data_IF_451115697799
#
_entry.id   IF_451115697799
#
_cell.length_a   1.000
_cell.length_b   1.000
_cell.length_c   1.000
_cell.angle_alpha   90.00
_cell.angle_beta   90.00
_cell.angle_gamma   90.00
#
_symmetry.space_group_name_H-M   'P 1'
#
loop_
_entity.id
_entity.type
_entity.pdbx_description
1 polymer ?
#
# COMPACT_ATOMS: atom_id res chain seq x y z
N UNK A 1 -39.32 11.00 68.25
CA UNK A 1 -39.17 10.16 67.33
C UNK A 1 -37.93 10.43 66.30
N UNK A 2 -36.79 10.13 66.80
CA UNK A 2 -35.83 10.78 65.30
C UNK A 2 -35.60 9.22 65.01
N UNK A 3 -35.57 9.58 63.26
CA UNK A 3 -35.28 8.78 62.39
C UNK A 3 -33.58 9.29 61.73
N UNK A 4 -32.98 7.95 62.21
CA UNK A 4 -31.27 8.35 61.90
C UNK A 4 -31.79 7.65 60.18
N UNK A 5 -31.35 8.63 59.34
CA UNK A 5 -30.76 8.55 58.11
C UNK A 5 -29.66 7.91 58.16
N UNK A 6 -29.49 6.88 57.38
CA UNK A 6 -27.86 6.11 57.19
C UNK A 6 -27.64 6.83 56.09
N UNK A 7 -26.70 6.58 55.75
CA UNK A 7 -25.55 7.37 54.09
C UNK A 7 -25.95 5.96 53.58
N UNK A 8 -26.36 5.94 52.15
CA UNK A 8 -25.94 5.13 51.21
C UNK A 8 -24.47 5.22 50.67
N UNK A 9 -24.03 4.63 50.73
CA UNK A 9 -22.30 4.78 49.79
C UNK A 9 -22.52 4.22 49.02
N UNK A 10 -22.38 4.52 47.58
CA UNK A 10 -22.61 4.30 46.60
C UNK A 10 -21.19 4.01 45.97
N UNK A 11 -20.39 2.68 46.14
CA UNK A 11 -19.18 2.47 45.54
C UNK A 11 -19.46 2.22 44.13
N UNK A 12 -19.10 3.26 43.20
CA UNK A 12 -18.69 3.09 42.13
C UNK A 12 -17.20 2.39 41.25
N UNK A 13 -17.55 1.39 41.13
CA UNK A 13 -16.63 0.52 40.30
C UNK A 13 -15.91 1.25 38.92
N UNK A 14 -14.84 1.80 39.04
CA UNK A 14 -13.94 1.87 38.27
C UNK A 14 -14.06 1.23 37.71
N UNK A 15 -14.27 0.44 36.67
CA UNK A 15 -13.48 -0.77 35.74
C UNK A 15 -12.53 0.01 34.82
N UNK A 16 -11.39 -0.06 35.04
CA UNK A 16 -10.10 0.61 34.55
C UNK A 16 -9.87 -1.23 32.92
N UNK A 17 -10.05 -1.19 32.41
CA UNK A 17 -9.88 -1.33 31.00
C UNK A 17 -8.54 -1.65 31.35
N UNK A 18 -7.54 -3.10 31.39
CA UNK A 18 -6.18 -2.91 31.03
C UNK A 18 -6.19 -3.21 29.42
N UNK A 19 -5.47 -1.74 28.71
CA UNK A 19 -5.11 -2.51 27.30
C UNK A 19 -3.62 -2.83 26.99
N UNK A 20 -3.46 -3.40 26.62
CA UNK A 20 -2.27 -4.11 25.93
C UNK A 20 -1.42 -4.06 24.90
N UNK A 21 -0.02 -3.69 25.08
CA UNK A 21 0.60 -3.51 23.43
C UNK A 21 0.33 -4.71 22.42
N UNK A 22 0.01 -4.45 21.48
CA UNK A 22 -0.49 -5.39 20.18
C UNK A 22 0.61 -5.21 19.22
N UNK A 23 0.79 -6.78 18.88
CA UNK A 23 1.46 -6.84 17.44
C UNK A 23 0.43 -6.43 16.24
N UNK A 24 0.95 -5.59 15.56
CA UNK A 24 0.76 -5.69 14.46
C UNK A 24 1.37 -6.21 13.18
N UNK A 25 0.97 -6.97 12.32
CA UNK A 25 1.42 -7.42 10.98
C UNK A 25 1.59 -6.24 9.99
N UNK A 26 2.83 -5.87 9.66
CA UNK A 26 3.04 -4.58 8.97
C UNK A 26 3.55 -4.96 7.26
N UNK A 27 2.59 -4.44 6.72
CA UNK A 27 2.38 -4.08 4.77
C UNK A 27 2.86 -3.39 4.59
N UNK A 28 3.63 -2.98 3.41
CA UNK A 28 4.06 -2.08 3.06
C UNK A 28 2.94 -1.85 0.90
N UNK A 29 2.58 -0.84 0.71
CA UNK A 29 1.81 -0.34 -0.60
C UNK A 29 2.20 0.14 -1.37
N UNK A 30 2.98 -0.32 -2.48
CA UNK A 30 3.63 0.57 -3.09
C UNK A 30 3.77 0.53 -4.75
N UNK A 31 3.60 1.94 -5.31
CA UNK A 31 3.87 1.31 -6.53
C UNK A 31 2.91 2.73 -7.47
N UNK A 32 2.15 2.82 -8.81
CA UNK A 32 1.96 3.78 -9.36
C UNK A 32 0.13 4.17 -9.27
N UNK A 33 -0.30 4.00 -10.66
CA UNK A 33 -1.88 4.51 -10.44
C UNK A 33 -2.90 3.66 -9.49
N UNK A 34 -2.10 2.26 -9.95
CA UNK A 34 -3.08 0.94 -9.89
C UNK A 34 -2.74 0.68 -8.75
N UNK A 35 -1.43 1.04 -8.05
CA UNK A 35 -1.35 0.69 -6.64
C UNK A 35 -2.46 2.16 -5.70
N UNK A 36 -2.25 3.34 -6.18
CA UNK A 36 -3.08 3.80 -5.75
C UNK A 36 -4.81 3.85 -5.73
N UNK A 37 -4.86 3.52 -6.69
CA UNK A 37 -6.54 2.84 -6.39
C UNK A 37 -7.74 4.05 -7.31
N UNK A 38 -8.51 3.44 -8.32
CA UNK A 38 -9.20 4.14 -9.06
C UNK A 38 -10.41 3.61 -8.72
N UNK A 39 -10.87 2.51 -8.05
CA UNK A 39 -11.86 1.93 -8.04
C UNK A 39 -13.37 3.01 -7.50
N UNK A 40 -14.17 3.27 -7.38
CA UNK A 40 -15.47 4.02 -7.01
C UNK A 40 -15.33 3.42 -5.88
N UNK A 41 -15.90 4.02 -4.47
CA UNK A 41 -16.50 4.35 -3.28
C UNK A 41 -17.85 3.92 -2.95
N UNK A 42 -18.51 4.61 -4.39
CA UNK A 42 -19.92 4.04 -4.64
C UNK A 42 -20.69 2.84 -4.91
N UNK A 43 -19.79 2.01 -5.10
CA UNK A 43 -19.58 0.89 -5.98
C UNK A 43 -19.71 -0.37 -5.15
N UNK A 44 -18.67 -0.17 -4.27
CA UNK A 44 -18.66 -0.72 -3.16
C UNK A 44 -19.72 -1.58 -2.46
N UNK A 45 -20.11 -2.69 -1.80
CA UNK A 45 -21.14 -3.29 -1.39
C UNK A 45 -21.25 -2.67 0.14
N UNK A 46 -22.64 -2.72 0.89
CA UNK A 46 -22.59 -2.58 2.02
C UNK A 46 -22.63 -3.64 2.84
N UNK A 47 -21.45 -3.10 4.36
CA UNK A 47 -21.25 -4.16 5.39
C UNK A 47 -19.26 -4.46 4.89
N UNK A 48 -18.79 -4.16 3.98
CA UNK A 48 -17.28 -3.69 4.15
C UNK A 48 -16.64 -3.31 4.86
N UNK A 49 -16.73 -2.45 5.59
CA UNK A 49 -16.64 -1.92 6.86
C UNK A 49 -16.13 -2.82 7.48
N UNK A 50 -17.30 -3.19 7.80
CA UNK A 50 -17.13 -4.28 9.13
C UNK A 50 -16.32 -5.60 8.92
N UNK A 51 -15.66 -5.72 7.91
CA UNK A 51 -14.11 -6.92 7.70
C UNK A 51 -13.26 -6.26 7.34
N UNK A 52 -12.60 -4.87 8.08
CA UNK A 52 -11.67 -4.31 8.55
C UNK A 52 -11.20 -3.81 9.58
N UNK A 53 -11.96 -4.38 10.84
CA UNK A 53 -11.69 -4.44 12.08
C UNK A 53 -10.29 -4.71 12.39
N UNK A 54 -9.48 -4.07 13.38
CA UNK A 54 -7.94 -4.25 13.48
C UNK A 54 -7.39 -4.34 12.36
N UNK A 55 -7.94 -3.19 11.66
CA UNK A 55 -6.77 -2.50 10.70
C UNK A 55 -6.45 -1.28 10.78
N UNK A 56 -5.13 -0.97 10.25
CA UNK A 56 -4.45 0.56 10.43
C UNK A 56 -4.10 0.91 9.46
N UNK A 57 -3.95 2.22 8.65
CA UNK A 57 -3.11 2.29 7.71
C UNK A 57 -2.73 4.02 8.17
N UNK A 58 -1.42 4.12 7.68
CA UNK A 58 -0.86 5.41 7.12
C UNK A 58 -0.65 5.54 5.76
N UNK A 59 -1.55 6.19 5.97
CA UNK A 59 -1.25 6.89 3.73
C UNK A 59 -0.39 8.13 4.12
N UNK A 60 0.71 8.02 2.93
CA UNK A 60 1.63 9.22 2.82
C UNK A 60 0.67 10.01 1.93
N UNK A 61 1.24 11.50 2.24
CA UNK A 61 0.84 11.83 0.88
C UNK A 61 2.43 13.19 0.16
N UNK A 62 2.82 12.99 -1.22
CA UNK A 62 3.28 13.86 -1.33
C UNK A 62 3.34 15.25 -1.36
N UNK A 63 4.36 16.00 -1.16
CA UNK A 63 4.29 17.39 -0.95
C UNK A 63 5.01 17.92 -2.02
N UNK A 64 4.71 18.77 -2.66
CA UNK A 64 5.04 20.00 -3.92
C UNK A 64 6.20 19.71 -4.85
N UNK A 65 5.96 19.34 -5.75
CA UNK A 65 7.22 19.09 -6.37
C UNK A 65 8.60 20.73 -6.29
N UNK A 66 9.72 20.19 -6.18
CA UNK A 66 10.83 21.18 -5.35
C UNK A 66 11.10 21.40 -4.32
N UNK A 67 10.09 20.63 -2.96
CA UNK A 67 10.10 20.52 -2.03
C UNK A 67 10.05 19.51 -1.19
N UNK A 68 11.25 19.57 0.29
CA UNK A 68 11.25 18.30 0.68
C UNK A 68 10.06 17.27 0.87
N UNK A 69 10.75 16.05 0.77
CA UNK A 69 9.70 14.84 0.93
C UNK A 69 9.22 14.71 2.81
N UNK A 70 8.08 15.35 2.97
CA UNK A 70 7.93 15.01 4.20
C UNK A 70 7.19 13.81 4.92
N UNK A 71 6.72 13.14 3.83
CA UNK A 71 6.05 11.93 4.28
C UNK A 71 4.36 11.75 5.28
N UNK A 72 3.76 13.05 4.47
CA UNK A 72 2.70 13.23 5.36
C UNK A 72 1.39 12.68 5.40
N UNK A 73 1.76 12.14 6.29
CA UNK A 73 -0.14 11.13 6.93
C UNK A 73 0.51 10.54 8.32
N UNK A 74 -0.96 9.88 8.94
CA UNK A 74 -0.93 9.87 10.57
C UNK A 74 -1.70 8.57 10.43
N UNK A 75 -1.47 7.37 11.54
CA UNK A 75 -2.27 6.41 11.54
C UNK A 75 -3.77 6.55 11.77
N UNK A 76 -4.51 6.06 11.02
CA UNK A 76 -6.26 5.68 11.26
C UNK A 76 -6.67 4.45 10.87
N UNK A 77 -7.98 4.06 11.02
CA UNK A 77 -8.37 2.87 11.02
C UNK A 77 -8.89 2.37 9.57
N UNK A 78 -8.06 1.79 8.99
CA UNK A 78 -8.63 1.43 7.81
C UNK A 78 -10.25 1.84 7.52
N UNK A 79 -10.40 2.40 6.53
CA UNK A 79 -11.73 2.51 5.57
C UNK A 79 -11.69 2.84 3.99
N UNK A 80 -12.78 2.86 3.53
CA UNK A 80 -12.74 3.47 1.81
C UNK A 80 -12.38 4.66 1.77
N UNK A 81 -11.91 5.09 1.05
CA UNK A 81 -11.08 6.52 0.40
C UNK A 81 -9.80 6.80 0.45
N UNK A 82 -9.24 5.74 0.27
CA UNK A 82 -7.26 5.77 0.45
C UNK A 82 -7.08 5.77 -1.49
N UNK A 83 -7.54 5.95 -2.19
CA UNK A 83 -7.46 5.60 -3.74
C UNK A 83 -6.70 6.93 -4.26
N UNK A 84 -6.69 7.58 -5.34
CA UNK A 84 -5.51 8.41 -5.60
C UNK A 84 -6.24 10.02 -5.49
N UNK A 85 -7.47 10.12 -4.72
CA UNK A 85 -7.92 11.44 -4.45
C UNK A 85 -7.92 11.50 -2.87
N UNK A 86 -7.20 10.70 -2.70
CA UNK A 86 -6.75 10.81 -1.02
C UNK A 86 -5.34 11.51 -0.64
N UNK A 87 -5.52 12.45 0.70
CA UNK A 87 -4.53 13.26 1.00
C UNK A 87 -4.80 13.34 2.37
N UNK A 88 -3.61 13.64 2.88
CA UNK A 88 -2.82 13.92 4.39
C UNK A 88 -2.32 14.80 4.64
N UNK A 89 -1.85 15.84 5.17
CA UNK A 89 -1.51 17.50 5.54
C UNK A 89 -0.84 16.73 6.99
N UNK A 90 -0.35 15.36 7.15
CA UNK A 90 0.09 15.09 8.44
C UNK A 90 -0.56 15.29 10.16
N UNK A 91 -1.89 15.88 10.17
CA UNK A 91 -2.28 16.48 11.36
C UNK A 91 -3.94 15.74 11.04
N UNK A 92 -4.56 15.14 9.75
CA UNK A 92 -5.50 14.86 9.56
C UNK A 92 -5.79 14.53 8.09
N UNK A 93 -6.42 13.73 7.91
CA UNK A 93 -6.84 12.49 6.87
C UNK A 93 -8.40 12.95 6.16
N UNK A 94 -7.88 13.28 4.69
CA UNK A 94 -8.90 14.03 3.47
C UNK A 94 -9.12 12.26 2.71
N UNK A 95 -9.87 12.03 3.10
CA UNK A 95 -10.31 10.77 2.63
C UNK A 95 -11.62 11.33 1.03
N UNK A 96 -11.08 10.79 0.20
CA UNK A 96 -11.65 10.74 -1.36
C UNK A 96 -12.48 9.63 -1.85
N UNK A 97 -13.11 9.46 -3.31
CA UNK A 97 -14.25 9.13 -3.47
C UNK A 97 -13.57 7.85 -4.11
N UNK A 98 -12.43 7.15 -4.09
CA UNK A 98 -11.60 6.29 -5.02
C UNK A 98 -10.82 5.42 -3.33
N UNK A 99 -10.71 4.07 -3.85
CA UNK A 99 -10.20 3.46 -3.60
C UNK A 99 -8.73 2.48 -4.57
N UNK A 100 -8.11 1.60 -3.66
CA UNK A 100 -7.60 0.71 -4.23
C UNK A 100 -7.34 -0.73 -3.56
N UNK A 101 -6.24 -1.70 -3.62
CA UNK A 101 -6.07 -3.01 -3.55
C UNK A 101 -6.17 -3.03 -1.83
N UNK A 102 -6.27 -1.97 -0.61
CA UNK A 102 -6.19 -1.93 0.55
C UNK A 102 -6.75 -2.85 1.11
N UNK A 103 -8.74 -2.20 0.99
CA UNK A 103 -9.46 -2.65 1.57
C UNK A 103 -9.77 -4.44 1.01
N UNK A 104 -9.69 -4.74 0.43
CA UNK A 104 -10.29 -6.25 -0.35
C UNK A 104 -8.64 -6.89 0.46
N UNK A 105 -7.02 -6.96 0.46
CA UNK A 105 -6.27 -7.21 0.88
C UNK A 105 -6.29 -7.19 2.64
N UNK A 106 -6.63 -6.70 3.20
CA UNK A 106 -6.95 -6.50 4.67
C UNK A 106 -8.08 -7.06 4.93
N UNK A 107 -9.16 -7.30 4.13
CA UNK A 107 -10.58 -8.21 4.61
C UNK A 107 -10.02 -9.16 4.17
N UNK A 108 -9.44 -10.12 2.91
CA UNK A 108 -8.79 -11.34 2.85
C UNK A 108 -7.74 -11.85 3.81
N UNK A 109 -6.87 -10.86 4.39
CA UNK A 109 -5.65 -11.32 5.07
C UNK A 109 -6.76 -11.79 6.65
N UNK A 110 -7.22 -10.68 7.20
CA UNK A 110 -8.19 -11.32 8.15
C UNK A 110 -9.22 -12.50 8.07
N UNK A 111 -9.74 -12.91 7.18
CA UNK A 111 -10.43 -13.97 6.52
C UNK A 111 -9.37 -15.44 6.88
N UNK A 112 -7.90 -14.81 6.58
CA UNK A 112 -6.70 -16.40 6.11
C UNK A 112 -6.23 -16.27 7.21
N UNK A 113 -6.18 -14.90 8.09
CA UNK A 113 -5.18 -15.01 9.77
C UNK A 113 -6.11 -14.48 10.52
N UNK A 114 -7.83 -14.81 11.14
CA UNK A 114 -8.02 -13.80 11.67
C UNK A 114 -7.59 -13.22 12.89
N UNK A 115 -6.45 -13.77 13.58
CA UNK A 115 -5.87 -13.61 14.77
C UNK A 115 -4.87 -12.34 14.97
N UNK A 116 -4.69 -12.03 13.48
CA UNK A 116 -3.68 -11.12 13.57
C UNK A 116 -4.28 -9.64 13.19
N UNK A 117 -3.54 -8.83 13.57
CA UNK A 117 -3.74 -7.37 13.42
C UNK A 117 -3.13 -6.48 12.13
N UNK A 118 -3.73 -5.89 11.33
CA UNK A 118 -3.01 -5.63 10.26
C UNK A 118 -2.63 -3.94 10.67
N UNK A 119 -1.11 -3.70 9.85
CA UNK A 119 -0.94 -2.53 9.86
C UNK A 119 -0.64 -2.50 8.54
N UNK A 120 -1.22 -1.19 7.60
CA UNK A 120 -0.50 -0.67 6.19
C UNK A 120 0.03 0.54 6.32
N UNK A 121 1.10 0.43 5.57
CA UNK A 121 2.16 1.65 5.12
C UNK A 121 2.11 1.93 3.72
N UNK A 122 1.44 2.65 3.07
CA UNK A 122 0.92 3.06 1.61
C UNK A 122 1.58 4.34 1.31
N UNK A 123 2.07 4.33 0.24
CA UNK A 123 2.73 5.39 -0.65
C UNK A 123 3.04 5.12 -1.97
N UNK A 124 2.34 5.67 -2.44
CA UNK A 124 2.15 5.02 -4.30
C UNK A 124 1.82 6.64 -5.09
N UNK A 125 2.41 6.61 -6.31
CA UNK A 125 1.96 7.79 -7.29
C UNK A 125 1.93 7.23 -8.38
N UNK A 126 0.51 8.13 -9.58
CA UNK A 126 0.45 8.06 -10.31
C UNK A 126 1.07 8.60 -11.67
N UNK A 127 1.39 7.41 -12.71
CA UNK A 127 2.41 8.51 -13.60
C UNK A 127 3.44 7.93 -13.39
N UNK A 128 4.35 7.57 -12.18
CA UNK A 128 5.92 7.42 -11.68
C UNK A 128 6.52 6.36 -12.43
N UNK A 129 7.77 6.08 -12.84
CA UNK A 129 8.28 5.28 -13.47
C UNK A 129 9.33 4.91 -12.10
N UNK A 130 10.05 3.38 -12.51
CA UNK A 130 11.20 2.80 -11.78
C UNK A 130 12.43 3.40 -12.33
N UNK A 131 12.62 3.81 -13.94
CA UNK A 131 13.46 4.22 -14.56
C UNK A 131 13.47 5.73 -14.87
N UNK A 132 15.00 6.48 -14.62
CA UNK A 132 14.69 7.66 -14.46
C UNK A 132 14.18 8.19 -16.34
N UNK A 133 14.94 7.42 -17.68
CA UNK A 133 14.56 8.35 -18.80
C UNK A 133 13.04 7.92 -18.99
N UNK A 134 12.15 7.18 -18.13
CA UNK A 134 10.51 7.59 -18.32
C UNK A 134 10.20 8.18 -17.06
N UNK A 135 11.10 8.92 -16.32
CA UNK A 135 10.14 10.20 -15.46
C UNK A 135 9.63 11.29 -16.13
N UNK A 136 8.35 11.07 -16.15
CA UNK A 136 7.71 12.51 -16.77
C UNK A 136 6.69 13.16 -15.53
N UNK A 137 5.33 13.76 -15.97
CA UNK A 137 4.95 14.46 -14.90
C UNK A 137 4.80 14.54 -13.03
N UNK A 138 5.11 13.11 -12.81
CA UNK A 138 5.06 13.27 -11.37
C UNK A 138 6.33 12.42 -10.53
N UNK A 139 7.63 11.99 -11.34
CA UNK A 139 8.58 11.76 -10.88
C UNK A 139 8.97 10.57 -11.13
N UNK A 140 10.11 9.65 -10.42
CA UNK A 140 10.86 8.49 -10.60
C UNK A 140 10.73 7.79 -9.00
N UNK A 141 10.93 6.39 -9.30
CA UNK A 141 11.33 5.78 -7.97
C UNK A 141 12.42 5.39 -8.34
N UNK A 142 13.60 5.69 -8.82
CA UNK A 142 14.80 5.64 -9.06
C UNK A 142 15.17 6.62 -7.81
N UNK A 143 16.11 5.74 -6.63
CA UNK A 143 16.73 6.57 -5.49
C UNK A 143 17.56 7.83 -5.80
N UNK A 144 18.46 7.68 -6.95
CA UNK A 144 19.64 8.58 -7.47
C UNK A 144 18.78 9.67 -8.13
N UNK A 145 17.29 10.10 -8.69
CA UNK A 145 16.80 10.11 -9.28
C UNK A 145 16.68 12.26 -8.70
N UNK A 146 17.37 12.86 -9.40
CA UNK A 146 17.27 14.87 -9.09
C UNK A 146 16.57 15.03 -9.85
N UNK A 147 16.02 14.86 -10.64
CA UNK A 147 14.55 15.58 -11.41
C UNK A 147 14.44 15.33 -12.96
N UNK A 148 13.40 15.69 -13.55
CA UNK A 148 12.75 15.64 -15.29
C UNK A 148 12.37 16.68 -15.35
N UNK A 149 11.61 16.66 -16.75
CA UNK A 149 10.98 17.38 -17.26
C UNK A 149 9.25 17.53 -16.96
N UNK A 150 8.29 18.35 -16.35
CA UNK A 150 7.03 18.56 -16.51
C UNK A 150 6.63 18.55 -15.25
N UNK A 151 5.38 18.03 -14.97
CA UNK A 151 5.16 18.65 -13.61
C UNK A 151 5.64 17.48 -12.14
N UNK A 152 5.97 16.93 -12.42
CA UNK A 152 7.10 16.04 -11.63
C UNK A 152 8.24 16.00 -11.38
N UNK A 153 8.69 17.31 -11.76
CA UNK A 153 10.15 17.73 -12.25
C UNK A 153 11.25 17.99 -10.28
N UNK A 154 11.86 17.40 -10.30
CA UNK A 154 12.58 17.10 -8.88
C UNK A 154 11.95 16.36 -7.84
N UNK A 155 10.85 15.62 -8.13
CA UNK A 155 10.08 14.86 -7.08
C UNK A 155 10.42 13.27 -7.27
N UNK A 156 11.10 12.51 -5.89
CA UNK A 156 11.96 11.44 -5.69
C UNK A 156 11.07 10.92 -5.41
N UNK A 157 10.36 10.12 -5.61
CA UNK A 157 9.49 8.97 -5.26
C UNK A 157 10.01 7.97 -4.41
N UNK A 158 11.27 8.02 -4.20
CA UNK A 158 11.58 6.97 -3.06
C UNK A 158 12.05 8.28 -1.83
N UNK A 159 12.57 8.94 -2.02
CA UNK A 159 12.32 10.05 -0.92
C UNK A 159 11.16 10.30 -0.36
N UNK A 160 9.97 9.77 -0.63
CA UNK A 160 8.91 10.20 -0.35
C UNK A 160 8.41 8.77 0.48
N UNK A 161 9.07 7.88 -0.23
CA UNK A 161 8.38 6.58 0.38
C UNK A 161 9.60 6.33 1.85
N UNK A 162 10.23 6.86 1.51
CA UNK A 162 11.70 6.74 3.16
C UNK A 162 10.81 7.93 4.18
N UNK A 163 10.78 9.06 3.83
CA UNK A 163 9.79 9.74 4.75
C UNK A 163 8.63 9.14 5.24
N UNK A 164 7.77 8.65 4.07
CA UNK A 164 6.58 8.08 5.02
C UNK A 164 6.54 6.92 6.32
N UNK A 165 7.36 5.61 5.44
CA UNK A 165 8.06 4.77 6.63
C UNK A 165 8.59 5.38 7.71
N UNK A 166 9.36 6.19 7.65
CA UNK A 166 9.77 6.93 8.79
C UNK A 166 9.28 7.20 9.63
N UNK A 167 8.47 8.25 9.33
CA UNK A 167 7.46 8.83 9.96
C UNK A 167 6.15 7.94 10.91
N UNK A 168 5.54 6.68 9.48
CA UNK A 168 4.76 5.47 10.28
C UNK A 168 4.88 4.86 11.46
N UNK A 169 6.95 4.98 11.33
CA UNK A 169 7.41 3.69 12.41
C UNK A 169 7.82 4.57 13.45
N UNK A 170 8.07 5.92 13.80
CA UNK A 170 7.86 7.09 14.27
C UNK A 170 6.90 7.26 15.58
N UNK A 171 5.71 6.80 15.45
CA UNK A 171 4.68 6.65 16.16
C UNK A 171 4.43 5.13 16.37
N UNK A 172 4.55 5.21 18.30
CA UNK A 172 4.69 3.79 19.30
C UNK A 172 2.83 3.05 19.50
N UNK A 173 2.13 4.79 19.27
CA UNK A 173 0.68 3.69 20.02
C UNK A 173 -0.05 4.72 18.21
N UNK A 174 -0.38 3.29 17.60
CA UNK A 174 -0.75 3.29 15.77
C UNK A 174 -2.53 3.59 16.10
N UNK A 175 -2.98 2.55 17.15
CA UNK A 175 -4.20 2.83 17.20
C UNK A 175 -4.89 3.67 18.39
N UNK A 176 -3.77 4.80 19.06
CA UNK A 176 -4.52 5.28 20.33
C UNK A 176 -5.34 5.07 21.28
N UNK A 177 -5.12 3.78 21.80
CA UNK A 177 -5.44 3.22 22.99
C UNK A 177 -4.77 3.35 24.34
N UNK A 178 -3.73 4.17 23.92
CA UNK A 178 -2.48 4.42 24.99
C UNK A 178 -0.91 3.95 25.19
N UNK A 179 -1.30 2.50 24.62
CA UNK A 179 -0.25 1.54 24.48
C UNK A 179 0.69 1.22 23.24
N UNK A 180 2.00 1.50 23.52
CA UNK A 180 3.00 1.16 22.60
C UNK A 180 2.34 -0.19 21.77
N UNK A 181 2.48 0.06 20.63
CA UNK A 181 2.65 -1.36 19.29
C UNK A 181 3.45 -1.82 18.95
N UNK A 182 3.98 -2.89 18.92
CA UNK A 182 4.98 -3.50 17.66
C UNK A 182 4.33 -3.44 16.51
N UNK A 183 5.24 -3.21 15.34
CA UNK A 183 4.68 -3.09 14.31
C UNK A 183 5.88 -4.38 13.71
N UNK A 184 5.38 -5.34 12.96
CA UNK A 184 6.52 -6.56 12.63
C UNK A 184 6.28 -6.11 10.84
N UNK A 185 7.45 -6.01 10.35
CA UNK A 185 7.57 -6.39 9.18
C UNK A 185 6.76 -8.01 8.53
N UNK A 186 5.64 -7.38 7.61
CA UNK A 186 4.58 -8.93 7.04
C UNK A 186 5.07 -9.34 5.88
N UNK A 187 5.19 -8.00 4.45
CA UNK A 187 5.11 -8.18 3.14
C UNK A 187 5.03 -6.77 2.14
N UNK A 188 5.65 -6.71 1.17
CA UNK A 188 5.41 -5.81 0.21
C UNK A 188 4.30 -6.14 -0.62
N UNK A 189 3.78 -5.23 -1.06
CA UNK A 189 2.83 -5.04 -2.35
C UNK A 189 3.31 -3.98 -3.61
N UNK A 190 3.55 -4.73 -4.62
CA UNK A 190 4.19 -3.60 -5.58
C UNK A 190 3.27 -4.02 -6.82
N UNK A 191 2.65 -2.97 -7.30
CA UNK A 191 2.41 -2.64 -8.49
C UNK A 191 2.28 -1.51 -9.28
N UNK A 192 3.34 -1.47 -10.61
CA UNK A 192 3.70 -0.46 -11.26
C UNK A 192 4.46 -1.22 -12.63
N UNK A 193 4.95 -0.86 -13.31
CA UNK A 193 5.68 -1.29 -14.46
C UNK A 193 4.75 -0.06 -15.97
N UNK A 194 3.54 0.34 -15.77
CA UNK A 194 3.10 0.89 -16.94
C UNK A 194 3.65 2.16 -17.38
N UNK A 195 4.29 2.92 -16.67
CA UNK A 195 5.10 4.32 -16.97
C UNK A 195 6.22 3.60 -17.96
N UNK A 196 7.28 2.78 -17.49
CA UNK A 196 8.19 2.10 -18.17
C UNK A 196 7.92 1.28 -19.54
N UNK A 197 6.64 1.04 -19.26
CA UNK A 197 6.26 0.30 -20.45
C UNK A 197 6.13 1.34 -21.99
N UNK A 198 5.88 2.38 -21.14
CA UNK A 198 5.99 3.07 -22.86
C UNK A 198 7.02 3.41 -23.41
N UNK A 199 8.39 2.70 -22.90
CA UNK A 199 9.53 3.22 -23.76
C UNK A 199 10.34 2.35 -23.24
N UNK A 200 11.33 2.11 -24.71
CA UNK A 200 12.31 0.61 -25.12
C UNK A 200 13.32 0.39 -23.97
N UNK A 201 13.94 1.12 -23.41
CA UNK A 201 15.19 1.46 -22.87
C UNK A 201 14.39 1.17 -21.35
N UNK A 202 13.61 2.14 -20.90
CA UNK A 202 12.93 1.62 -19.63
C UNK A 202 12.72 -0.18 -19.01
N UNK A 203 11.34 -0.53 -20.24
CA UNK A 203 11.21 -1.57 -20.60
C UNK A 203 12.46 -2.91 -20.23
N UNK A 204 13.49 -2.80 -21.18
CA UNK A 204 14.61 -3.68 -21.03
C UNK A 204 14.74 -3.46 -19.86
N UNK A 205 15.45 -2.43 -19.19
CA UNK A 205 15.68 -2.70 -18.10
C UNK A 205 15.34 -3.11 -16.39
N UNK A 206 13.99 -3.09 -16.76
CA UNK A 206 13.11 -2.84 -15.91
C UNK A 206 13.16 -4.04 -14.30
N UNK A 207 13.38 -5.23 -14.86
CA UNK A 207 13.90 -6.15 -13.79
C UNK A 207 15.10 -5.47 -13.06
N UNK A 208 16.33 -5.12 -13.53
CA UNK A 208 17.58 -4.69 -12.76
C UNK A 208 16.88 -3.44 -11.97
N UNK A 209 16.43 -2.68 -12.13
CA UNK A 209 15.59 -1.49 -11.49
C UNK A 209 14.59 -2.01 -10.45
N UNK A 210 13.64 -2.96 -10.83
CA UNK A 210 12.77 -3.22 -9.61
C UNK A 210 13.23 -4.30 -8.61
N UNK A 211 14.70 -5.39 -8.88
CA UNK A 211 15.25 -5.68 -7.98
C UNK A 211 16.08 -4.92 -6.94
N UNK A 212 16.31 -3.71 -7.57
CA UNK A 212 17.19 -2.40 -6.61
C UNK A 212 16.15 -2.10 -5.52
N UNK A 213 15.07 -1.85 -6.26
CA UNK A 213 14.00 -0.59 -5.64
C UNK A 213 13.75 -2.12 -4.19
N UNK A 214 13.14 -2.99 -4.73
CA UNK A 214 12.94 -3.98 -3.53
C UNK A 214 13.89 -4.35 -2.31
N UNK A 215 14.92 -4.64 -2.86
CA UNK A 215 16.13 -4.48 -1.81
C UNK A 215 16.27 -3.63 -1.22
N UNK A 216 15.97 -2.43 -1.89
CA UNK A 216 16.12 -1.27 -0.95
C UNK A 216 15.09 -0.89 0.11
N UNK A 217 13.83 -1.07 -0.13
CA UNK A 217 12.91 -1.25 0.32
C UNK A 217 12.01 -2.33 1.51
N UNK A 218 13.07 -3.77 1.32
CA UNK A 218 13.72 -4.58 2.70
C UNK A 218 14.12 -4.03 3.46
N UNK A 219 15.33 -3.04 2.96
CA UNK A 219 16.42 -1.99 4.72
C UNK A 219 15.51 -1.06 4.62
N UNK A 220 14.73 -0.52 4.26
CA UNK A 220 14.43 0.38 4.89
C UNK A 220 13.32 -0.16 5.72
N UNK A 221 12.55 -1.26 6.04
CA UNK A 221 11.36 -1.88 6.65
C UNK A 221 12.55 -2.77 7.23
N UNK A 222 13.65 -3.21 7.20
CA UNK A 222 14.72 -3.31 7.92
C UNK A 222 14.09 -4.79 8.26
N UNK A 223 14.26 -5.67 7.27
CA UNK A 223 13.84 -6.78 6.83
C UNK A 223 14.18 -7.79 5.65
N UNK A 224 15.54 -7.99 5.44
CA UNK A 224 16.21 -8.54 4.43
C UNK A 224 15.23 -9.52 3.24
N UNK A 225 14.44 -10.74 4.00
CA UNK A 225 13.94 -11.08 3.55
C UNK A 225 12.02 -11.50 3.29
N UNK A 226 11.84 -10.18 3.53
CA UNK A 226 10.28 -9.77 3.56
C UNK A 226 9.75 -10.01 2.21
N UNK A 227 8.39 -10.86 2.67
CA UNK A 227 7.46 -11.27 1.20
C UNK A 227 7.69 -10.43 0.28
N UNK A 228 7.45 -10.19 -1.14
CA UNK A 228 6.83 -9.38 -1.99
C UNK A 228 5.54 -10.30 -2.68
N UNK A 229 4.35 -9.69 -3.11
CA UNK A 229 3.68 -9.66 -4.34
C UNK A 229 3.87 -8.85 -5.24
N UNK A 230 4.18 -9.06 -6.37
CA UNK A 230 3.69 -8.06 -7.43
C UNK A 230 2.69 -8.13 -8.45
N UNK A 231 2.14 -7.20 -8.32
CA UNK A 231 0.74 -7.10 -9.51
C UNK A 231 1.44 -7.28 -11.09
N UNK A 232 1.39 -8.41 -11.69
CA UNK A 232 1.50 -8.20 -13.16
C UNK A 232 1.25 -7.14 -13.48
N UNK A 233 1.30 -5.94 -14.42
CA UNK A 233 0.69 -5.30 -15.76
C UNK A 233 0.23 -5.73 -16.99
N UNK A 234 -0.97 -4.70 -17.11
CA UNK A 234 -1.78 -5.36 -18.20
C UNK A 234 -2.46 -4.44 -18.84
N UNK A 235 -2.87 -4.57 -20.15
CA UNK A 235 -3.33 -3.72 -21.10
C UNK A 235 -4.63 -3.71 -21.10
N UNK A 236 -5.45 -2.68 -21.41
CA UNK A 236 -6.43 -2.33 -21.74
C UNK A 236 -6.71 -2.94 -22.77
N UNK A 237 -5.74 -2.68 -24.07
CA UNK A 237 -6.41 -2.44 -25.63
C UNK A 237 -7.57 -1.51 -25.96
N UNK A 238 -6.87 -0.62 -25.59
CA UNK A 238 -8.58 0.46 -25.46
C UNK A 238 -8.42 1.05 -26.83
N UNK A 239 -10.23 0.48 -27.17
CA UNK A 239 -10.72 0.99 -28.54
C UNK A 239 -9.79 0.13 -29.62
N UNK A 240 -9.36 -0.80 -29.45
CA UNK A 240 -8.55 -2.30 -30.20
C UNK A 240 -7.10 -1.90 -30.58
N UNK A 241 -6.60 -0.89 -29.49
CA UNK A 241 -5.46 -0.57 -29.35
C UNK A 241 -4.14 -0.89 -28.14
N UNK A 242 -2.74 -1.33 -28.53
CA UNK A 242 -2.24 -1.26 -27.07
C UNK A 242 -1.88 0.01 -26.67
N UNK A 243 -2.09 0.33 -25.07
CA UNK A 243 -1.97 1.34 -24.39
C UNK A 243 -0.50 1.07 -24.34
N UNK A 244 0.32 -0.04 -23.54
CA UNK A 244 1.63 0.48 -23.17
C UNK A 244 2.43 -0.76 -24.13
N UNK A 245 3.33 -0.06 -24.93
CA UNK A 245 3.73 -0.14 -26.19
C UNK A 245 4.84 -1.54 -25.97
N UNK A 246 5.46 -1.10 -24.94
CA UNK A 246 6.77 -2.27 -24.67
C UNK A 246 5.96 -3.32 -23.36
N UNK A 247 4.76 -3.24 -22.97
CA UNK A 247 4.02 -3.77 -21.67
C UNK A 247 4.69 -5.24 -21.48
N UNK A 248 5.11 -5.94 -22.64
CA UNK A 248 5.35 -7.48 -22.88
C UNK A 248 6.83 -7.42 -22.25
N UNK A 249 7.63 -6.54 -22.53
CA UNK A 249 9.28 -6.70 -22.17
C UNK A 249 9.11 -6.47 -20.07
N UNK A 250 8.18 -5.10 -19.89
CA UNK A 250 7.88 -5.33 -18.34
C UNK A 250 7.38 -6.66 -17.95
N UNK A 251 6.07 -7.55 -18.57
CA UNK A 251 5.82 -8.40 -17.60
C UNK A 251 6.75 -9.62 -17.41
N UNK A 252 7.85 -9.33 -18.44
CA UNK A 252 8.61 -10.57 -18.16
C UNK A 252 10.10 -10.36 -17.64
N UNK A 253 9.99 -9.27 -17.01
CA UNK A 253 10.85 -8.74 -16.10
C UNK A 253 10.15 -9.03 -14.90
N UNK A 254 9.13 -8.78 -14.20
CA UNK A 254 8.29 -9.28 -13.40
C UNK A 254 8.58 -10.77 -13.04
N UNK A 255 8.16 -11.47 -14.14
CA UNK A 255 7.65 -12.41 -14.10
C UNK A 255 9.18 -13.13 -13.67
N UNK A 256 10.40 -12.96 -14.15
CA UNK A 256 11.85 -13.21 -14.20
C UNK A 256 12.29 -12.86 -12.77
N UNK A 257 12.28 -11.48 -12.14
CA UNK A 257 12.33 -11.26 -10.88
C UNK A 257 11.38 -12.40 -9.57
N UNK A 258 9.92 -12.52 -10.01
CA UNK A 258 9.37 -13.43 -8.69
C UNK A 258 10.11 -14.74 -9.32
N UNK A 259 10.23 -15.01 -10.20
CA UNK A 259 11.40 -16.44 -10.27
C UNK A 259 12.80 -16.53 -9.76
N UNK A 260 13.25 -15.80 -9.59
CA UNK A 260 14.80 -15.34 -9.19
C UNK A 260 14.88 -15.29 -7.90
N UNK A 261 13.62 -14.65 -7.25
CA UNK A 261 13.73 -14.16 -5.69
C UNK A 261 12.82 -15.31 -4.99
N UNK A 262 13.31 -16.07 -4.22
CA UNK A 262 12.33 -16.98 -3.70
C UNK A 262 11.50 -16.55 -2.45
N UNK A 263 11.46 -15.12 -2.21
CA UNK A 263 10.57 -14.58 -1.37
C UNK A 263 9.19 -13.62 -2.25
N UNK A 264 9.47 -13.79 -3.32
CA UNK A 264 8.54 -12.90 -4.34
C UNK A 264 7.76 -14.16 -5.44
N UNK A 265 6.42 -13.32 -5.09
CA UNK A 265 4.75 -13.69 -5.77
C UNK A 265 4.56 -12.90 -6.65
N UNK A 266 4.17 -13.72 -7.76
CA UNK A 266 3.42 -13.05 -9.16
C UNK A 266 1.78 -13.09 -9.20
N UNK A 267 1.44 -11.75 -8.89
CA UNK A 267 0.16 -11.87 -8.96
C UNK A 267 -1.05 -11.62 -10.78
N UNK A 268 -1.08 -12.58 -11.05
CA UNK A 268 -0.87 -12.62 -12.30
C UNK A 268 -2.78 -12.56 -13.13
N UNK A 269 -3.50 -12.71 -12.01
CA UNK A 269 -5.42 -12.12 -11.88
C UNK A 269 -5.75 -10.76 -12.89
N UNK A 270 -4.41 -9.80 -13.05
CA UNK A 270 -4.88 -8.34 -13.75
C UNK A 270 -5.40 -8.74 -15.03
N UNK A 271 -4.35 -9.47 -16.10
CA UNK A 271 -5.13 -10.16 -17.18
C UNK A 271 -6.51 -10.01 -17.67
N UNK A 272 -7.29 -10.77 -16.77
CA UNK A 272 -8.93 -10.79 -16.24
C UNK A 272 -9.81 -9.08 -16.06
N UNK A 273 -9.06 -8.47 -15.87
CA UNK A 273 -9.88 -7.17 -15.00
C UNK A 273 -10.32 -6.32 -16.26
N UNK A 274 -11.34 -5.52 -16.01
CA UNK A 274 -11.93 -4.70 -16.63
C UNK A 274 -11.60 -3.48 -16.17
N UNK A 275 -11.08 -2.42 -17.27
CA UNK A 275 -11.04 -0.85 -16.89
C UNK A 275 -12.25 0.03 -16.89
N UNK A 276 -11.62 1.01 -16.36
CA UNK A 276 -12.56 2.37 -15.93
C UNK A 276 -11.99 3.37 -16.87
N UNK A 277 -10.85 3.74 -17.38
CA UNK A 277 -10.50 4.13 -18.57
C UNK A 277 -9.57 3.39 -19.17
N UNK A 278 -8.47 3.99 -19.73
CA UNK A 278 -7.46 3.65 -21.01
C UNK A 278 -6.25 3.18 -19.76
N UNK A 279 -6.52 2.73 -18.48
CA UNK A 279 -5.16 2.94 -17.59
C UNK A 279 -5.43 2.39 -16.54
N UNK A 280 -6.88 2.51 -16.17
CA UNK A 280 -6.74 1.90 -14.69
C UNK A 280 -8.09 1.19 -14.46
N UNK A 281 -7.74 0.04 -13.44
CA UNK A 281 -9.08 -0.80 -13.66
C UNK A 281 -9.91 -0.22 -12.98
N UNK A 282 -11.29 -1.55 -13.54
CA UNK A 282 -12.43 -0.80 -12.59
C UNK A 282 -12.59 -1.63 -11.14
N UNK A 283 -13.96 -0.91 -10.23
CA UNK A 283 -13.96 -1.51 -9.00
C UNK A 283 -13.65 -2.79 -8.69
N UNK A 284 -14.24 -3.68 -9.66
CA UNK A 284 -14.03 -5.19 -9.21
C UNK A 284 -12.92 -5.87 -9.36
N UNK A 285 -11.67 -5.54 -10.50
CA UNK A 285 -10.69 -5.40 -10.25
C UNK A 285 -9.99 -5.01 -9.51
N UNK A 286 -9.51 -4.13 -8.48
CA UNK A 286 -9.24 -3.36 -7.54
C UNK A 286 -9.61 -4.41 -5.98
N UNK A 287 -11.00 -4.66 -6.05
CA UNK A 287 -10.88 -5.77 -4.69
C UNK A 287 -10.50 -6.97 -5.62
N UNK A 288 -10.51 -7.59 -6.91
CA UNK A 288 -9.86 -9.23 -6.80
C UNK A 288 -8.05 -8.73 -6.92
N UNK A 289 -7.74 -7.72 -7.13
CA UNK A 289 -6.35 -7.54 -6.90
C UNK A 289 -5.81 -7.66 -5.14
N UNK A 290 -6.70 -6.85 -4.50
CA UNK A 290 -6.48 -7.12 -3.36
C UNK A 290 -6.27 -8.63 -2.50
N UNK A 291 -7.35 -9.29 -3.10
CA UNK A 291 -7.54 -10.79 -2.42
C UNK A 291 -6.39 -11.65 -2.74
N UNK A 292 -5.73 -11.22 -3.83
CA UNK A 292 -5.06 -12.03 -4.88
C UNK A 292 -3.62 -11.46 -3.90
N UNK A 293 -2.98 -10.37 -3.87
CA UNK A 293 -2.25 -10.28 -3.00
C UNK A 293 -2.24 -10.57 -1.52
N UNK A 294 -3.08 -10.58 -1.02
CA UNK A 294 -3.33 -11.58 0.12
C UNK A 294 -3.11 -12.68 0.57
N UNK A 295 -3.29 -13.68 -0.72
CA UNK A 295 -3.26 -14.98 -0.92
C UNK A 295 -1.80 -15.30 -1.64
N UNK A 296 -1.08 -14.31 -1.92
CA UNK A 296 0.38 -14.57 -2.45
C UNK A 296 1.04 -13.72 -1.23
N UNK A 297 0.98 -13.37 -0.66
CA UNK A 297 1.59 -12.77 0.67
C UNK A 297 1.44 -13.91 1.68
N UNK A 298 0.22 -14.63 1.49
CA UNK A 298 -0.23 -15.57 3.05
C UNK A 298 0.52 -17.22 2.63
N UNK A 299 0.87 -17.48 1.23
CA UNK A 299 1.12 -18.03 1.02
C UNK A 299 2.87 -18.90 1.43
N UNK A 300 3.22 -17.39 0.51
CA UNK A 300 4.76 -17.09 0.95
C UNK A 300 5.06 -17.07 2.43
N UNK A 301 4.25 -16.38 3.09
CA UNK A 301 4.97 -16.69 4.70
C UNK A 301 4.26 -17.68 5.24
N UNK A 302 3.86 -18.56 4.99
CA UNK A 302 3.47 -20.04 5.58
C UNK A 302 4.80 -21.21 4.92
N UNK A 303 5.30 -21.13 4.22
CA UNK A 303 6.35 -21.86 3.40
C UNK A 303 7.45 -21.52 4.27
N UNK A 304 7.61 -20.29 4.89
CA UNK A 304 8.88 -19.86 5.62
C UNK A 304 8.56 -20.40 7.04
N UNK A 305 7.20 -20.87 7.71
CA UNK A 305 7.21 -21.35 9.01
C UNK A 305 7.54 -22.75 9.11
N UNK A 306 8.18 -23.79 8.04
CA UNK A 306 7.98 -24.74 7.63
C UNK A 306 9.74 -25.42 7.76
N UNK A 307 10.61 -24.06 7.13
CA UNK A 307 12.03 -24.37 7.56
C UNK A 307 12.61 -24.24 8.73
#
# INVERSE_FOLDING_TARGET
MLYKLLPVLTIFLVFVATTFAKDYQLYYLGGQSNMDGYGLVSELKDGIQDTLQDAMIFHGSPTADGTPALGLGIWAPLRPGHGADFRSDGKANKYGQRFGCELAFAAELKRLRPNENIAIIKYSRGGTSIATEAARHFGCWDPDFEGGEGIGRGMNQYDHFLATVRNALSVGDIDADGENDRLIPAGILWMQGESDAGFQVPSTNYGVNLKRLMDLARAALRADDLPIAVGLISDSNHNGKIVWEFGESVRKHQMLFCQDDPKAELVTSTDKYGYSDPWHYDTLGYLDLGKEFARALHDLRRTQNHD
#
